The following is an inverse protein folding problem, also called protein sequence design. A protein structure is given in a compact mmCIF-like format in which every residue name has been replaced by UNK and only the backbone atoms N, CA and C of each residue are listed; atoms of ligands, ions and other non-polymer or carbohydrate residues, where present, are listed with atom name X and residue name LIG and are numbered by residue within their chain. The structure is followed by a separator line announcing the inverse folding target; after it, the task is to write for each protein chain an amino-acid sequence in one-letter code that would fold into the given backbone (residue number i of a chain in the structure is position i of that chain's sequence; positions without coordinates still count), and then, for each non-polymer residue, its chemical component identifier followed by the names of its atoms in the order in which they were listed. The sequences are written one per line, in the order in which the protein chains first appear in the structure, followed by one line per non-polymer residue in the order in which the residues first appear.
data_IF_043982631446
#
_entry.id   IF_043982631446
#
_cell.length_a   1.000
_cell.length_b   1.000
_cell.length_c   1.000
_cell.angle_alpha   90.00
_cell.angle_beta   90.00
_cell.angle_gamma   90.00
#
_symmetry.space_group_name_H-M   'P 1'
#
loop_
_entity.id
_entity.type
_entity.pdbx_description
1 polymer ?
#
# COMPACT_ATOMS: atom_id res chain seq x y z
N UNK A 1 -16.16 -3.73 5.03
CA UNK A 1 -14.90 -3.57 4.04
C UNK A 1 -14.06 -4.40 4.87
N UNK A 2 -13.46 -5.86 4.11
CA UNK A 2 -12.59 -6.19 4.84
C UNK A 2 -11.04 -6.03 5.01
N UNK A 3 -10.82 -6.00 6.12
CA UNK A 3 -9.51 -6.07 6.64
C UNK A 3 -8.41 -6.90 7.64
N UNK A 4 -7.15 -7.15 6.83
CA UNK A 4 -6.35 -8.10 7.05
C UNK A 4 -5.32 -7.73 8.03
N UNK A 5 -5.33 -8.84 9.31
CA UNK A 5 -4.31 -7.79 10.61
C UNK A 5 -3.48 -8.99 10.37
N UNK A 6 -1.43 -8.54 10.10
CA UNK A 6 -0.30 -9.79 10.42
C UNK A 6 -0.57 -9.51 12.12
N UNK A 7 -0.55 -11.28 12.80
CA UNK A 7 -0.38 -11.29 13.97
C UNK A 7 0.80 -12.61 13.79
N UNK A 8 1.29 -12.75 14.22
CA UNK A 8 2.52 -13.51 13.78
C UNK A 8 2.36 -14.61 15.15
N UNK A 9 2.83 -15.91 14.82
CA UNK A 9 2.58 -17.35 16.07
C UNK A 9 3.32 -16.14 17.66
N UNK A 10 2.74 -16.48 18.27
CA UNK A 10 3.45 -15.98 20.04
C UNK A 10 4.52 -16.96 20.43
N UNK A 11 4.43 -18.02 20.03
CA UNK A 11 5.83 -18.70 20.22
C UNK A 11 6.55 -19.50 18.59
N UNK A 12 7.89 -19.83 18.74
CA UNK A 12 8.68 -20.39 17.84
C UNK A 12 8.23 -21.07 17.04
N UNK A 13 9.30 -21.92 16.29
CA UNK A 13 9.23 -23.32 15.79
C UNK A 13 9.56 -24.19 17.23
N UNK A 14 9.44 -23.94 18.18
CA UNK A 14 9.91 -25.14 19.51
C UNK A 14 9.11 -24.39 20.77
N UNK A 15 8.03 -23.78 20.40
CA UNK A 15 6.84 -23.58 21.29
C UNK A 15 7.49 -22.38 22.25
N UNK A 16 9.17 -22.09 22.35
CA UNK A 16 9.16 -20.78 23.23
C UNK A 16 8.62 -19.77 22.57
N UNK A 17 8.46 -18.44 23.59
CA UNK A 17 7.77 -17.09 23.99
C UNK A 17 8.53 -16.63 22.54
N UNK A 18 8.06 -15.66 22.16
CA UNK A 18 9.35 -15.09 21.16
C UNK A 18 8.68 -13.53 21.43
N UNK A 19 9.12 -12.98 21.79
CA UNK A 19 9.27 -11.55 22.90
C UNK A 19 8.75 -10.77 21.45
N UNK A 20 9.30 -10.61 20.17
CA UNK A 20 8.82 -9.66 18.87
C UNK A 20 7.36 -10.39 18.46
N UNK A 21 7.30 -11.16 18.83
CA UNK A 21 6.25 -12.25 18.19
C UNK A 21 5.08 -11.37 19.39
N UNK A 22 5.33 -11.36 20.18
CA UNK A 22 4.39 -11.10 21.06
C UNK A 22 3.90 -9.76 21.31
N UNK A 23 5.06 -8.54 20.86
CA UNK A 23 4.63 -7.08 20.96
C UNK A 23 3.88 -7.04 19.21
N UNK A 24 4.26 -7.93 18.69
CA UNK A 24 3.26 -7.88 17.10
C UNK A 24 2.14 -8.16 17.59
N UNK A 25 1.56 -9.67 18.71
CA UNK A 25 0.19 -10.24 18.50
C UNK A 25 -0.71 -9.10 19.06
N UNK A 26 -0.15 -8.04 20.47
CA UNK A 26 -0.51 -6.72 20.97
C UNK A 26 -0.66 -5.95 19.80
N UNK A 27 0.41 -5.50 19.04
CA UNK A 27 -0.10 -4.54 18.40
C UNK A 27 -1.29 -4.97 17.35
N UNK A 28 -1.40 -6.27 16.83
CA UNK A 28 -2.46 -6.24 15.99
C UNK A 28 -3.67 -6.52 16.41
N UNK A 29 -3.52 -6.93 18.33
CA UNK A 29 -5.18 -6.86 18.67
C UNK A 29 -5.22 -5.65 19.22
N UNK A 30 -4.47 -4.55 19.03
CA UNK A 30 -4.60 -2.85 19.31
C UNK A 30 -4.95 -2.67 17.83
N UNK A 31 -4.58 -3.34 16.45
CA UNK A 31 -5.00 -2.47 15.38
C UNK A 31 -6.87 -2.89 15.52
N UNK A 32 -6.87 -4.52 15.68
CA UNK A 32 -8.12 -5.26 15.39
C UNK A 32 -9.23 -4.08 16.43
N UNK A 33 -8.61 -3.91 17.29
CA UNK A 33 -9.70 -3.14 18.51
C UNK A 33 -10.05 -1.83 17.93
N UNK A 34 -9.10 -0.97 17.54
CA UNK A 34 -9.49 0.64 16.40
C UNK A 34 -10.41 -0.30 15.00
N UNK A 35 -10.13 -0.95 14.80
CA UNK A 35 -11.03 -1.29 13.50
C UNK A 35 -12.61 -1.01 13.89
N UNK A 36 -12.60 -2.67 14.99
CA UNK A 36 -13.86 -2.60 15.75
C UNK A 36 -14.72 -1.52 15.82
N UNK A 37 -13.96 -0.73 16.38
CA UNK A 37 -14.57 0.87 17.14
C UNK A 37 -14.43 1.61 15.95
N UNK A 38 -14.02 1.48 14.97
CA UNK A 38 -14.70 2.61 13.37
C UNK A 38 -15.67 1.27 12.95
N UNK A 39 -16.17 0.89 13.60
CA UNK A 39 -17.15 -0.18 12.44
C UNK A 39 -16.96 -1.05 11.35
N UNK A 40 -15.38 -1.86 11.71
CA UNK A 40 -14.96 -2.63 10.87
C UNK A 40 -15.21 -3.94 11.37
N UNK A 41 -16.25 -4.88 10.96
CA UNK A 41 -16.85 -5.83 11.28
C UNK A 41 -16.29 -7.07 10.65
N UNK A 42 -15.20 -7.08 9.40
CA UNK A 42 -14.64 -8.47 8.96
C UNK A 42 -13.57 -8.10 9.17
N UNK A 43 -13.03 -8.38 10.05
CA UNK A 43 -11.25 -8.36 10.52
C UNK A 43 -11.01 -9.54 10.24
N UNK A 44 -9.44 -9.68 9.38
CA UNK A 44 -8.72 -11.52 9.73
C UNK A 44 -7.39 -11.37 10.27
N UNK A 45 -7.42 -12.41 11.05
CA UNK A 45 -5.75 -12.36 11.78
C UNK A 45 -5.24 -13.32 10.60
N UNK A 46 -3.73 -13.07 10.16
CA UNK A 46 -2.71 -13.96 9.65
C UNK A 46 -1.33 -14.14 10.47
N UNK A 47 -1.75 -15.47 10.60
CA UNK A 47 -0.66 -15.87 11.73
C UNK A 47 0.71 -16.48 10.78
N UNK A 48 0.89 -16.73 9.40
CA UNK A 48 2.01 -17.21 9.28
C UNK A 48 2.96 -16.04 8.52
N UNK A 49 4.12 -16.46 8.54
CA UNK A 49 5.24 -15.42 8.14
C UNK A 49 4.86 -14.67 6.91
N UNK A 50 5.02 -13.30 7.04
CA UNK A 50 4.61 -12.50 5.89
C UNK A 50 5.25 -11.88 5.07
N UNK A 51 4.78 -12.31 3.73
CA UNK A 51 5.35 -11.76 2.53
C UNK A 51 5.08 -11.88 1.45
N UNK A 52 5.22 -11.18 0.58
CA UNK A 52 4.49 -10.40 -0.63
C UNK A 52 3.98 -11.34 -1.40
N UNK A 53 4.50 -13.00 -1.71
CA UNK A 53 4.20 -13.75 -1.64
C UNK A 53 2.11 -14.55 -1.10
N UNK A 54 2.69 -14.56 0.26
CA UNK A 54 1.49 -14.81 0.90
C UNK A 54 0.21 -14.20 0.54
N UNK A 55 0.91 -12.47 0.55
CA UNK A 55 -0.04 -11.46 0.43
C UNK A 55 -1.20 -11.79 -0.75
N UNK A 56 -0.26 -11.59 -1.68
CA UNK A 56 -1.13 -12.18 -3.17
C UNK A 56 -1.60 -12.94 -2.76
N UNK A 57 -1.60 -14.07 -2.40
CA UNK A 57 -1.79 -15.41 -2.28
C UNK A 57 -3.27 -15.36 -1.77
N UNK A 58 -3.48 -14.85 -0.80
CA UNK A 58 -4.55 -14.09 0.44
C UNK A 58 -5.42 -13.49 -0.45
N UNK A 59 -4.84 -12.06 -1.26
CA UNK A 59 -6.14 -11.14 -1.92
C UNK A 59 -6.39 -12.02 -3.18
N UNK A 60 -5.87 -12.46 -3.80
CA UNK A 60 -6.25 -13.38 -4.93
C UNK A 60 -7.24 -14.29 -4.64
N UNK A 61 -7.30 -15.30 -3.77
CA UNK A 61 -8.17 -16.07 -2.90
C UNK A 61 -9.25 -15.40 -2.79
N UNK A 62 -9.02 -14.06 -1.83
CA UNK A 62 -10.14 -13.09 -1.41
C UNK A 62 -11.27 -13.06 -2.57
N UNK A 63 -10.30 -12.58 -3.77
CA UNK A 63 -10.90 -11.87 -4.87
C UNK A 63 -11.58 -13.25 -5.89
N UNK A 64 -11.47 -14.20 -5.79
CA UNK A 64 -12.00 -15.27 -6.51
C UNK A 64 -13.13 -15.48 -6.08
N UNK A 65 -13.65 -15.60 -4.68
CA UNK A 65 -14.45 -16.10 -3.49
C UNK A 65 -15.59 -14.99 -3.79
N UNK A 66 -15.40 -13.34 -4.60
CA UNK A 66 -16.22 -12.51 -4.03
C UNK A 66 -16.98 -12.74 -5.20
N UNK A 67 -18.51 -12.33 -5.20
CA UNK A 67 -19.34 -12.18 -6.33
C UNK A 67 -18.74 -11.10 -7.22
N UNK A 68 -19.18 -11.61 -8.88
CA UNK A 68 -18.62 -11.49 -9.81
C UNK A 68 -18.54 -9.50 -10.38
N UNK A 69 -19.65 -8.67 -9.56
CA UNK A 69 -20.20 -7.50 -9.81
C UNK A 69 -19.41 -6.76 -8.39
N UNK A 70 -18.91 -7.39 -7.44
CA UNK A 70 -18.16 -6.16 -6.30
C UNK A 70 -17.09 -5.81 -6.89
N UNK A 71 -16.81 -4.49 -6.25
CA UNK A 71 -15.85 -3.52 -6.32
C UNK A 71 -14.85 -3.55 -5.56
N UNK A 72 -13.80 -3.55 -5.59
CA UNK A 72 -12.73 -3.86 -4.66
C UNK A 72 -11.78 -2.44 -5.09
N UNK A 73 -10.97 -1.77 -3.73
CA UNK A 73 -10.01 -1.36 -3.30
C UNK A 73 -8.65 -1.97 -2.89
N UNK A 74 -8.03 -1.94 -3.06
CA UNK A 74 -6.74 -2.18 -2.63
C UNK A 74 -5.60 -1.25 -2.19
N UNK A 75 -5.56 -0.98 -0.68
CA UNK A 75 -5.15 -0.54 -0.05
C UNK A 75 -4.06 -0.68 0.82
N UNK A 76 -2.81 -0.58 0.70
CA UNK A 76 -1.63 -0.59 1.86
C UNK A 76 -1.81 0.75 2.99
N UNK A 77 -1.76 0.42 3.93
CA UNK A 77 -1.64 1.43 5.15
C UNK A 77 -1.32 2.39 5.11
N UNK A 78 -0.43 3.20 3.87
CA UNK A 78 0.43 4.09 3.76
C UNK A 78 -0.23 4.70 2.68
N UNK A 79 -1.49 4.34 2.28
CA UNK A 79 -1.93 4.88 0.88
C UNK A 79 -3.59 5.28 0.88
N UNK A 80 -3.94 6.50 1.01
CA UNK A 80 -5.04 7.42 1.22
C UNK A 80 -5.97 7.42 0.01
N UNK A 81 -6.80 6.66 -0.26
CA UNK A 81 -7.58 7.00 -1.70
C UNK A 81 -8.82 8.32 -1.57
N UNK A 82 -8.32 8.94 -2.34
CA UNK A 82 -9.96 10.06 -2.38
C UNK A 82 -10.93 9.84 -3.93
N UNK A 83 -11.88 9.28 -4.05
CA UNK A 83 -12.64 9.19 -5.32
C UNK A 83 -13.38 10.52 -5.69
N UNK A 84 -13.53 10.78 -7.03
CA UNK A 84 -14.33 11.84 -7.86
C UNK A 84 -15.80 11.45 -7.14
N UNK A 85 -16.49 12.49 -6.61
CA UNK A 85 -17.76 12.83 -6.71
C UNK A 85 -18.39 11.67 -8.20
N UNK A 86 -18.28 11.88 -9.03
CA UNK A 86 -19.13 11.34 -10.23
C UNK A 86 -18.68 9.67 -10.35
N UNK A 87 -18.10 9.06 -9.27
CA UNK A 87 -17.48 7.86 -9.97
C UNK A 87 -18.29 6.80 -9.72
N UNK A 88 -19.67 7.50 -9.40
CA UNK A 88 -20.89 6.17 -9.42
C UNK A 88 -21.55 6.86 -10.99
N UNK A 89 -21.38 7.35 -11.22
CA UNK A 89 -21.33 7.67 -12.83
C UNK A 89 -20.48 7.21 -14.19
N UNK A 90 -19.27 7.29 -13.48
CA UNK A 90 -17.91 6.36 -14.00
C UNK A 90 -18.36 5.18 -14.40
N UNK A 91 -18.45 4.47 -13.51
CA UNK A 91 -19.30 3.09 -12.57
C UNK A 91 -20.09 2.68 -13.62
N UNK A 92 -21.19 3.45 -13.77
CA UNK A 92 -22.18 2.85 -14.76
C UNK A 92 -21.90 2.95 -16.19
N UNK A 93 -20.70 3.63 -16.75
CA UNK A 93 -20.33 3.72 -18.33
C UNK A 93 -19.91 2.72 -18.38
N UNK A 94 -19.67 1.50 -18.07
CA UNK A 94 -19.19 0.18 -18.12
C UNK A 94 -17.59 0.35 -17.64
N UNK A 95 -16.84 1.23 -17.41
CA UNK A 95 -15.72 0.95 -16.83
C UNK A 95 -15.22 -0.02 -15.81
N UNK A 96 -14.36 -0.97 -15.95
CA UNK A 96 -14.28 -1.68 -14.77
C UNK A 96 -12.75 -1.73 -13.96
N UNK A 97 -11.76 -0.77 -14.39
CA UNK A 97 -10.89 -0.21 -13.85
C UNK A 97 -10.44 1.12 -14.05
N UNK A 98 -9.98 1.77 -12.62
CA UNK A 98 -9.60 2.72 -12.63
C UNK A 98 -8.33 3.15 -12.12
N UNK A 99 -7.08 3.90 -12.44
CA UNK A 99 -5.81 3.91 -12.04
C UNK A 99 -5.56 5.49 -11.01
N UNK A 100 -4.90 5.63 -10.43
CA UNK A 100 -4.80 6.93 -9.97
C UNK A 100 -3.18 6.98 -9.62
N UNK A 101 -2.48 8.25 -9.66
CA UNK A 101 -1.20 8.60 -9.47
C UNK A 101 -0.50 8.94 -7.93
N UNK A 102 -0.10 8.10 -7.40
CA UNK A 102 0.59 8.66 -5.80
C UNK A 102 0.87 10.09 -6.31
N UNK A 103 0.34 10.47 -5.16
CA UNK A 103 0.86 11.98 -4.75
C UNK A 103 1.54 11.64 -3.46
N UNK A 104 2.74 11.65 -2.85
CA UNK A 104 3.64 11.90 -1.59
C UNK A 104 3.14 13.15 -0.95
N UNK A 105 2.96 12.71 0.34
CA UNK A 105 2.17 13.76 1.32
C UNK A 105 3.83 14.03 2.60
N UNK A 106 3.80 14.88 2.39
CA UNK A 106 5.09 15.33 3.34
C UNK A 106 4.66 16.66 4.65
N UNK A 107 5.65 16.72 5.75
CA UNK A 107 4.96 17.30 6.42
C UNK A 107 5.24 18.69 6.23
N UNK A 108 5.15 20.58 6.78
CA UNK A 108 5.14 21.55 6.32
C UNK A 108 6.40 21.72 5.82
N UNK A 109 7.16 21.10 7.07
CA UNK A 109 9.07 21.26 7.21
C UNK A 109 9.26 20.94 5.79
N UNK A 110 8.63 19.39 5.07
CA UNK A 110 9.56 19.24 3.77
C UNK A 110 10.48 18.01 4.52
N UNK A 111 10.52 18.28 5.61
CA UNK A 111 11.20 16.69 5.85
C UNK A 111 10.53 15.49 6.52
N UNK A 112 11.74 14.37 6.47
CA UNK A 112 11.21 13.62 7.51
C UNK A 112 10.50 13.97 8.93
N UNK A 113 9.10 13.66 9.64
CA UNK A 113 8.86 13.69 10.82
C UNK A 113 8.66 12.38 11.37
N UNK A 114 8.36 12.88 13.12
CA UNK A 114 7.22 11.58 13.81
C UNK A 114 5.84 11.58 13.24
N UNK A 115 5.76 10.14 13.05
CA UNK A 115 4.12 10.75 13.12
C UNK A 115 3.11 10.26 14.09
N UNK A 116 2.37 11.00 14.34
CA UNK A 116 1.64 11.25 15.27
C UNK A 116 0.08 10.58 15.83
N UNK A 117 -0.45 10.37 16.46
CA UNK A 117 -1.68 9.74 16.69
C UNK A 117 -3.11 10.72 16.38
N UNK A 118 -2.45 11.92 17.14
CA UNK A 118 -3.08 13.42 16.78
C UNK A 118 -2.18 14.71 16.05
N UNK A 119 -2.47 15.21 15.78
CA UNK A 119 -4.19 15.66 14.88
C UNK A 119 -4.07 14.21 13.36
N UNK A 120 -5.20 14.33 12.62
CA UNK A 120 -5.50 13.46 11.72
C UNK A 120 -4.18 13.42 10.65
N UNK A 121 -3.87 12.62 9.83
CA UNK A 121 -2.37 12.67 9.08
C UNK A 121 -2.69 13.10 7.97
N UNK A 122 -3.71 14.42 7.57
CA UNK A 122 -3.62 14.47 6.30
C UNK A 122 -3.10 16.14 7.10
N UNK A 123 -3.38 16.38 8.16
CA UNK A 123 -3.13 17.55 8.87
C UNK A 123 -1.68 17.76 9.12
N UNK A 124 -1.10 16.41 9.51
CA UNK A 124 0.39 16.14 9.78
C UNK A 124 1.16 16.59 8.69
N UNK A 125 0.59 15.67 7.77
CA UNK A 125 1.45 15.93 6.52
C UNK A 125 0.46 16.54 5.00
N UNK A 126 0.24 18.18 4.94
CA UNK A 126 -0.37 18.60 4.59
C UNK A 126 0.49 19.12 3.01
N UNK A 127 1.52 19.18 3.18
CA UNK A 127 2.19 19.29 1.38
C UNK A 127 2.26 18.58 0.64
N UNK A 128 1.50 18.67 -0.90
CA UNK A 128 1.79 17.54 -1.79
C UNK A 128 3.32 17.44 -2.35
N UNK A 129 3.86 16.52 -2.71
CA UNK A 129 5.37 16.19 -3.32
C UNK A 129 4.92 15.28 -4.59
N UNK A 130 5.89 14.84 -5.89
CA UNK A 130 6.20 14.33 -6.16
C UNK A 130 7.71 13.53 -6.23
N UNK A 131 7.87 13.41 -4.76
CA UNK A 131 9.22 13.11 -4.61
C UNK A 131 9.66 11.84 -5.18
N UNK A 132 8.57 10.52 -5.30
CA UNK A 132 8.57 9.22 -5.88
C UNK A 132 9.24 9.28 -7.51
N UNK A 133 8.67 10.20 -8.36
CA UNK A 133 8.36 10.84 -9.71
C UNK A 133 10.19 11.04 -9.82
N UNK A 134 10.66 11.95 -8.83
CA UNK A 134 12.29 12.35 -9.59
C UNK A 134 13.30 11.63 -8.99
N UNK A 135 12.82 10.43 -8.29
CA UNK A 135 14.06 9.20 -8.26
C UNK A 135 13.92 8.48 -8.77
N UNK A 136 15.06 8.78 -10.16
CA UNK A 136 15.14 7.69 -10.70
C UNK A 136 17.22 7.83 -10.68
N UNK A 137 17.58 6.50 -11.31
CA UNK A 137 18.30 6.82 -11.70
C UNK A 137 18.73 7.34 -13.44
N UNK A 138 20.00 8.05 -13.94
CA UNK A 138 19.89 8.69 -15.17
C UNK A 138 19.55 7.39 -16.35
N UNK A 139 18.89 7.56 -17.19
CA UNK A 139 18.33 6.64 -17.72
C UNK A 139 17.34 5.53 -18.00
N UNK A 140 16.80 5.30 -17.10
CA UNK A 140 15.67 4.63 -16.83
C UNK A 140 14.38 4.90 -16.74
N UNK A 141 13.43 4.54 -17.22
CA UNK A 141 11.60 5.21 -17.15
C UNK A 141 11.14 5.49 -15.55
N UNK A 142 9.74 6.17 -15.17
CA UNK A 142 9.67 6.37 -13.84
C UNK A 142 9.39 5.55 -12.95
N UNK A 143 9.65 5.40 -12.19
CA UNK A 143 9.64 4.86 -10.85
C UNK A 143 7.50 5.01 -11.65
N UNK A 144 6.84 3.86 -11.31
CA UNK A 144 5.56 3.84 -11.49
C UNK A 144 4.97 4.53 -10.72
N UNK A 145 3.95 5.51 -10.47
CA UNK A 145 3.43 5.99 -9.59
C UNK A 145 1.80 5.61 -9.89
N UNK A 146 1.42 5.16 -10.61
CA UNK A 146 0.25 4.77 -11.42
C UNK A 146 -0.42 3.85 -10.50
N UNK A 147 -1.08 3.70 -9.37
CA UNK A 147 -1.88 2.64 -9.05
C UNK A 147 -3.34 2.43 -9.21
N UNK A 148 -3.55 1.26 -9.89
CA UNK A 148 -4.97 0.36 -9.29
C UNK A 148 -5.50 0.92 -8.23
N UNK A 149 -6.85 1.63 -8.55
CA UNK A 149 -6.96 2.51 -7.39
C UNK A 149 -8.61 1.83 -7.22
N UNK A 150 -9.52 1.26 -8.32
CA UNK A 150 -10.63 0.52 -8.06
C UNK A 150 -10.97 0.02 -9.14
N UNK A 151 -11.58 -1.50 -8.88
CA UNK A 151 -11.37 -2.37 -10.20
C UNK A 151 -12.61 -3.32 -9.68
N UNK A 152 -13.54 -3.96 -11.05
CA UNK A 152 -14.80 -4.49 -10.35
C UNK A 152 -14.19 -6.76 -10.43
N UNK A 153 -14.48 -6.83 -9.32
CA UNK A 153 -13.73 -8.35 -9.36
C UNK A 153 -13.77 -9.30 -10.62
N UNK A 154 -15.18 -9.08 -11.10
CA UNK A 154 -14.88 -10.03 -12.72
C UNK A 154 -15.54 -9.50 -13.74
N UNK A 155 -14.72 -8.61 -14.80
CA UNK A 155 -15.71 -8.37 -16.18
C UNK A 155 -16.25 -9.01 -16.43
N UNK A 156 -17.58 -8.46 -17.11
CA UNK A 156 -18.46 -9.51 -18.01
C UNK A 156 -17.20 -10.39 -18.74
N UNK A 157 -17.79 -11.43 -18.80
CA UNK A 157 -17.36 -13.00 -19.78
C UNK A 157 -16.02 -12.97 -19.49
N UNK A 158 -15.49 -12.28 -18.43
CA UNK A 158 -13.96 -12.78 -18.37
C UNK A 158 -13.58 -13.29 -16.42
N UNK A 159 -12.49 -13.98 -16.86
CA UNK A 159 -12.60 -14.50 -15.01
C UNK A 159 -12.60 -13.58 -14.01
N UNK A 160 -12.50 -14.14 -12.60
CA UNK A 160 -11.71 -12.94 -12.01
C UNK A 160 -10.49 -12.77 -11.86
N UNK A 161 -10.64 -10.84 -12.07
CA UNK A 161 -9.06 -10.50 -11.99
C UNK A 161 -8.17 -11.00 -10.39
N UNK A 162 -6.72 -10.78 -10.78
CA UNK A 162 -6.00 -11.20 -10.52
C UNK A 162 -4.61 -10.58 -10.00
N UNK A 163 -4.19 -10.02 -9.04
CA UNK A 163 -2.53 -9.52 -8.56
C UNK A 163 -1.36 -10.37 -9.54
N UNK A 164 -0.77 -10.11 -10.21
CA UNK A 164 0.33 -10.55 -10.09
C UNK A 164 1.71 -10.01 -9.31
N UNK A 165 1.79 -8.87 -8.78
CA UNK A 165 2.45 -8.10 -8.41
C UNK A 165 1.70 -6.99 -6.55
N UNK A 166 1.88 -6.29 -5.95
CA UNK A 166 1.40 -5.75 -4.58
C UNK A 166 0.89 -4.77 -6.28
N UNK A 167 1.47 -4.07 -7.13
CA UNK A 167 1.29 -3.17 -8.05
C UNK A 167 0.86 -3.33 -9.25
N UNK A 168 0.30 -4.49 -9.54
CA UNK A 168 -0.16 -5.28 -10.80
C UNK A 168 -0.68 -6.28 -10.81
N UNK A 169 -2.25 -5.63 -11.58
CA UNK A 169 -3.00 -6.79 -12.16
C UNK A 169 -2.46 -7.32 -13.60
N UNK A 170 -3.00 -9.02 -13.12
CA UNK A 170 -2.57 -9.69 -14.89
C UNK A 170 -3.34 -9.07 -16.05
N UNK A 171 -4.04 -7.90 -15.76
CA UNK A 171 -4.82 -7.10 -17.14
C UNK A 171 -4.28 -5.97 -17.09
N UNK A 172 -3.51 -5.31 -16.24
CA UNK A 172 -3.34 -4.15 -16.17
C UNK A 172 -2.38 -3.43 -17.62
N UNK A 173 -1.77 -4.03 -18.16
CA UNK A 173 -0.91 -3.72 -19.26
C UNK A 173 -0.60 -4.59 -20.08
N UNK A 174 -1.78 -4.86 -21.05
CA UNK A 174 -1.78 -5.34 -22.73
C UNK A 174 -2.20 -4.50 -23.55
N UNK A 175 -2.26 -4.93 -25.07
CA UNK A 175 -2.34 -3.66 -25.99
C UNK A 175 -3.79 -3.53 -25.67
N UNK A 176 -4.73 -3.43 -24.58
CA UNK A 176 -6.33 -3.41 -24.34
C UNK A 176 -6.52 -2.89 -23.29
N UNK A 177 -5.52 -2.25 -22.35
CA UNK A 177 -6.16 -1.91 -21.37
C UNK A 177 -5.64 -0.41 -20.51
N UNK A 178 -6.15 0.73 -21.12
CA UNK A 178 -6.28 2.24 -20.53
C UNK A 178 -6.93 2.24 -19.20
N UNK A 179 -5.97 2.16 -18.36
CA UNK A 179 -7.45 2.43 -17.09
C UNK A 179 -7.70 3.80 -17.12
N UNK A 180 -9.25 3.62 -16.39
CA UNK A 180 -9.46 5.70 -16.19
C UNK A 180 -8.98 5.99 -15.26
N UNK A 181 -8.26 7.28 -15.59
CA UNK A 181 -7.27 8.21 -14.38
C UNK A 181 -8.73 8.59 -13.81
N UNK A 182 -8.24 8.69 -12.23
CA UNK A 182 -9.81 9.05 -11.12
C UNK A 182 -8.59 10.08 -10.41
N UNK A 183 -7.46 10.79 -11.02
CA UNK A 183 -7.04 11.95 -10.68
C UNK A 183 -5.40 11.39 -9.72
N UNK A 184 -5.44 11.25 -8.54
CA UNK A 184 -4.45 10.97 -7.57
C UNK A 184 -4.70 10.41 -6.00
N UNK A 185 -4.17 9.44 -5.43
CA UNK A 185 -4.26 9.15 -4.04
C UNK A 185 -2.88 9.71 -2.92
N UNK A 186 -3.28 10.00 -1.80
CA UNK A 186 -2.34 10.40 -1.06
C UNK A 186 -1.57 9.01 -0.57
N UNK A 187 -0.20 9.74 -0.47
CA UNK A 187 1.32 8.57 -0.28
C UNK A 187 1.23 9.34 1.19
N UNK A 188 1.66 8.62 2.55
CA UNK A 188 1.94 8.93 3.37
C UNK A 188 3.42 8.63 3.93
N UNK A 189 4.28 8.73 3.78
CA UNK A 189 6.00 7.76 3.54
C UNK A 189 7.03 8.87 4.01
N UNK A 190 7.02 9.68 4.17
CA UNK A 190 7.64 10.96 4.53
C UNK A 190 7.83 10.98 6.07
N UNK A 191 8.07 9.90 6.58
CA UNK A 191 8.06 9.47 8.34
C UNK A 191 9.24 8.94 8.71
N UNK A 192 9.67 9.36 10.03
CA UNK A 192 10.73 8.48 10.50
C UNK A 192 10.45 7.38 10.58
N UNK A 193 9.69 6.64 11.10
CA UNK A 193 9.51 4.89 10.71
C UNK A 193 9.22 4.61 9.52
N UNK A 194 9.37 5.02 8.37
CA UNK A 194 9.59 4.61 7.14
C UNK A 194 11.07 4.69 6.84
N UNK A 195 11.86 5.75 7.28
CA UNK A 195 13.31 5.81 7.21
C UNK A 195 13.90 4.57 7.66
N UNK A 196 13.46 3.99 9.32
CA UNK A 196 13.95 3.13 9.92
C UNK A 196 13.40 1.47 9.53
N UNK A 197 12.36 1.57 8.77
CA UNK A 197 12.02 0.68 8.03
C UNK A 197 12.62 0.03 6.79
N UNK A 198 12.97 1.35 5.95
CA UNK A 198 14.24 1.22 4.93
C UNK A 198 15.10 0.97 5.04
N UNK A 199 16.21 0.94 6.56
CA UNK A 199 17.11 0.84 7.16
C UNK A 199 17.18 -0.26 7.41
N UNK A 200 16.05 -1.33 8.42
CA UNK A 200 16.03 -2.70 8.93
C UNK A 200 16.03 -3.25 7.21
N UNK A 201 15.25 -2.65 6.36
CA UNK A 201 15.18 -3.55 5.37
C UNK A 201 16.73 -4.06 4.35
N UNK A 202 17.11 -3.18 4.26
CA UNK A 202 18.65 -3.22 3.54
C UNK A 202 19.80 -3.62 4.72
N UNK A 203 19.24 -3.43 5.88
CA UNK A 203 20.17 -4.62 6.72
C UNK A 203 19.95 -6.08 6.08
N UNK A 204 18.62 -6.17 6.32
CA UNK A 204 18.30 -7.52 6.90
C UNK A 204 17.82 -8.56 5.30
N UNK A 205 17.73 -7.72 4.22
CA UNK A 205 17.65 -8.95 3.26
C UNK A 205 18.60 -8.73 2.13
N UNK A 206 19.16 -9.61 1.84
CA UNK A 206 19.45 -9.52 0.33
C UNK A 206 18.41 -8.93 -1.41
N UNK A 207 18.47 -7.78 -1.46
CA UNK A 207 17.94 -7.19 -2.70
C UNK A 207 18.87 -7.83 -3.93
N UNK A 208 17.90 -7.67 -4.88
CA UNK A 208 18.05 -6.96 -6.55
C UNK A 208 19.18 -5.92 -6.31
N UNK A 209 19.64 -5.85 -7.15
CA UNK A 209 20.79 -4.45 -6.87
C UNK A 209 19.89 -3.11 -7.41
N UNK A 210 18.73 -3.28 -8.02
CA UNK A 210 17.95 -2.13 -8.54
C UNK A 210 17.04 -1.75 -7.15
N UNK A 211 16.56 -2.52 -6.86
CA UNK A 211 15.45 -2.45 -6.08
C UNK A 211 16.75 -1.85 -4.50
N UNK A 212 17.67 -2.06 -4.56
CA UNK A 212 18.75 -1.57 -3.34
C UNK A 212 18.92 -0.54 -3.34
N UNK A 213 18.75 0.05 -5.06
CA UNK A 213 19.99 1.70 -5.10
C UNK A 213 18.67 1.82 -5.40
N UNK A 214 17.72 1.97 -5.44
CA UNK A 214 16.76 2.72 -5.42
C UNK A 214 15.76 2.66 -3.45
N UNK A 215 15.94 1.81 -2.52
CA UNK A 215 15.86 2.20 -1.23
C UNK A 215 17.12 2.84 -0.58
N UNK A 216 18.46 2.89 -1.28
CA UNK A 216 19.33 3.82 -0.78
C UNK A 216 19.63 5.21 -1.13
N UNK A 217 18.34 5.63 -2.40
CA UNK A 217 18.37 7.00 -3.04
C UNK A 217 17.32 7.61 -2.37
N UNK A 218 16.13 6.37 -1.80
CA UNK A 218 15.08 7.29 -1.03
C UNK A 218 15.70 7.56 0.39
N UNK A 219 16.10 6.63 0.98
CA UNK A 219 17.34 7.02 2.35
C UNK A 219 18.10 8.48 2.32
N UNK A 220 18.75 8.60 1.01
CA UNK A 220 19.83 9.95 1.44
C UNK A 220 19.00 11.04 0.81
N UNK A 221 17.30 11.30 0.23
CA UNK A 221 16.94 12.16 -0.15
C UNK A 221 16.05 12.13 1.34
N UNK A 222 15.70 11.05 2.02
CA UNK A 222 14.67 11.77 3.45
C UNK A 222 15.99 11.87 4.11
N UNK A 223 16.90 11.72 4.42
CA UNK A 223 17.66 12.18 5.44
C UNK A 223 18.56 13.48 4.64
N UNK A 224 18.13 13.78 3.95
CA UNK A 224 19.22 15.40 3.34
C UNK A 224 18.74 16.26 3.99
N UNK A 225 19.74 17.17 4.94
CA UNK A 225 19.26 18.28 5.31
C UNK A 225 18.29 19.40 4.42
N UNK A 226 18.37 19.19 3.40
CA UNK A 226 17.68 19.87 2.00
C UNK A 226 15.98 19.72 2.52
N UNK A 227 14.95 20.65 1.73
CA UNK A 227 14.13 20.19 1.33
C UNK A 227 13.61 18.86 0.66
N UNK A 228 12.35 18.27 0.74
CA UNK A 228 12.38 17.02 -0.14
C UNK A 228 11.77 17.45 -1.46
N UNK A 229 11.03 19.08 -1.25
CA UNK A 229 10.61 19.48 -2.85
C UNK A 229 10.86 21.00 -1.96
#
# INVERSE_FOLDING_TARGET
MTFWVHAPTTTDANGVDDPRANATAAAAAAAEHSLHAEGVDDVRRISSRWSDKLMLNVTNDFIKALPRDRWLVFANIDEFFYFPCDMQRRIAERKTTFCADMEDRVAQSRRAVELREAPPIDEQFPVRCRIRQSLRPRGQRPTTTEKITLFLASPAGRPHRQYKSPHRLFSQYGKLGRCNNTGSFSHYTATTMYVQAIEKKLRNFRWNPTVEMDYRSQLKLLRADAPLC
#
